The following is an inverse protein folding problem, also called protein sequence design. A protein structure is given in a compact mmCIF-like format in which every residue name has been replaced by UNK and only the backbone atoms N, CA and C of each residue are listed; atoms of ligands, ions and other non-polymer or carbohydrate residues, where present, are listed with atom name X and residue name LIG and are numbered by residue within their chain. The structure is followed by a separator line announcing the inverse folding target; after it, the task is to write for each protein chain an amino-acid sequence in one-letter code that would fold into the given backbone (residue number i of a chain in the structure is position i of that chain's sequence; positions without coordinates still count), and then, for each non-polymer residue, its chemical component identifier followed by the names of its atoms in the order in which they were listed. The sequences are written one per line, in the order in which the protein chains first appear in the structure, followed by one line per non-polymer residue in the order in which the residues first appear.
data_IF_371157229013
#
_entry.id   IF_371157229013
#
_cell.length_a   1.000
_cell.length_b   1.000
_cell.length_c   1.000
_cell.angle_alpha   90.00
_cell.angle_beta   90.00
_cell.angle_gamma   90.00
#
_symmetry.space_group_name_H-M   'P 1'
#
loop_
_entity.id
_entity.type
_entity.pdbx_description
1 polymer ?
#
# COMPACT_ATOMS: atom_id res chain seq x y z
N UNK A 1 16.36 -1.56 -0.98
CA UNK A 1 15.80 -0.49 -1.03
C UNK A 1 16.34 0.36 -2.83
N UNK A 2 17.51 -0.30 -3.09
CA UNK A 2 17.39 0.22 -4.75
C UNK A 2 16.34 -0.75 -5.83
N UNK A 3 16.04 -1.57 -5.66
CA UNK A 3 15.00 -2.46 -6.05
C UNK A 3 13.50 -1.75 -5.86
N UNK A 4 13.29 -1.69 -4.46
CA UNK A 4 11.57 -1.29 -4.14
C UNK A 4 11.99 0.40 -4.54
N UNK A 5 12.95 1.54 -4.58
CA UNK A 5 12.47 2.52 -5.36
C UNK A 5 12.62 2.61 -7.21
N UNK A 6 13.58 1.48 -7.31
CA UNK A 6 13.46 1.32 -9.35
C UNK A 6 11.75 1.29 -9.38
N UNK A 7 11.45 0.03 -9.08
CA UNK A 7 9.75 -0.34 -8.78
C UNK A 7 8.96 0.88 -8.95
N UNK A 8 9.24 2.04 -7.63
CA UNK A 8 7.87 2.79 -7.23
C UNK A 8 8.53 4.12 -8.66
N UNK A 9 10.07 4.40 -8.99
CA UNK A 9 10.21 5.35 -10.23
C UNK A 9 10.26 4.99 -11.32
N UNK A 10 10.23 3.86 -11.45
CA UNK A 10 9.19 2.91 -12.92
C UNK A 10 8.58 3.36 -12.82
N UNK A 11 7.39 3.57 -11.74
CA UNK A 11 6.22 4.19 -12.31
C UNK A 11 5.15 2.96 -12.36
N UNK A 12 6.08 1.77 -12.23
CA UNK A 12 5.19 0.09 -12.00
C UNK A 12 4.23 -0.17 -10.64
N UNK A 13 4.53 0.62 -9.35
CA UNK A 13 3.65 0.50 -8.09
C UNK A 13 4.09 1.64 -7.65
N UNK A 14 3.27 2.33 -6.62
CA UNK A 14 3.73 3.27 -5.90
C UNK A 14 3.68 3.35 -4.37
N UNK A 15 3.00 1.68 -4.47
CA UNK A 15 2.85 1.49 -2.82
C UNK A 15 3.22 -0.13 -2.79
N UNK A 16 4.42 -0.41 -1.78
CA UNK A 16 4.98 -1.55 -2.06
C UNK A 16 4.57 -2.34 -0.68
N UNK A 17 3.72 -3.51 -0.22
CA UNK A 17 3.66 -3.90 0.75
C UNK A 17 4.59 -4.94 1.13
N UNK A 18 5.57 -4.75 2.24
CA UNK A 18 6.58 -5.80 2.72
C UNK A 18 5.75 -6.76 3.59
N UNK A 19 6.54 -8.10 3.08
CA UNK A 19 6.10 -9.72 3.91
C UNK A 19 7.07 -9.83 4.41
N UNK A 20 6.45 -10.88 5.71
CA UNK A 20 7.45 -11.82 6.01
C UNK A 20 7.95 -12.74 5.12
N UNK A 21 8.59 -13.33 5.43
CA UNK A 21 9.07 -14.92 4.63
C UNK A 21 7.67 -15.79 4.80
N UNK A 22 6.75 -16.00 5.91
CA UNK A 22 5.51 -16.56 5.72
C UNK A 22 4.73 -15.86 5.37
N UNK A 23 4.80 -15.09 4.38
CA UNK A 23 3.30 -14.06 3.43
C UNK A 23 3.03 -13.02 4.24
N UNK A 24 3.22 -12.45 5.00
CA UNK A 24 2.44 -12.06 6.23
C UNK A 24 2.45 -10.31 6.36
N UNK A 25 1.94 -9.58 6.29
CA UNK A 25 1.88 -8.30 6.32
C UNK A 25 3.05 -8.19 7.34
N UNK A 26 3.71 -6.84 7.57
CA UNK A 26 5.14 -6.51 8.35
C UNK A 26 5.18 -5.25 7.65
N UNK A 27 5.03 -4.22 6.84
CA UNK A 27 4.65 -3.08 6.77
C UNK A 27 4.10 -2.90 5.22
N UNK A 28 4.20 -1.51 5.06
CA UNK A 28 4.58 -0.91 3.65
C UNK A 28 5.93 0.10 3.00
N UNK A 29 6.09 0.31 1.96
CA UNK A 29 7.39 1.05 1.68
C UNK A 29 6.69 1.77 0.49
N UNK A 30 6.74 3.63 0.32
CA UNK A 30 6.38 4.24 -0.44
C UNK A 30 7.45 4.89 -1.24
N UNK A 31 7.16 5.78 -2.05
CA UNK A 31 8.16 7.10 -2.46
C UNK A 31 8.72 7.59 -0.93
N UNK A 32 7.45 8.06 -0.18
CA UNK A 32 7.78 9.18 1.29
C UNK A 32 8.69 8.30 2.22
N UNK A 33 8.72 6.77 2.37
CA UNK A 33 9.34 6.20 3.11
C UNK A 33 10.74 5.82 2.46
N UNK A 34 11.14 6.32 1.41
CA UNK A 34 12.73 6.08 0.58
C UNK A 34 12.85 7.70 1.01
N UNK A 35 12.30 8.81 0.58
CA UNK A 35 12.83 10.16 0.67
C UNK A 35 13.01 10.27 2.05
N UNK A 36 12.46 9.99 3.33
CA UNK A 36 12.73 9.81 4.77
C UNK A 36 13.64 8.87 5.05
N UNK A 37 14.04 7.88 4.25
CA UNK A 37 15.28 7.22 4.65
C UNK A 37 16.84 7.74 4.16
N UNK A 38 16.56 8.45 2.64
CA UNK A 38 17.51 9.39 2.12
C UNK A 38 18.01 10.59 3.05
N UNK A 39 16.88 11.35 3.43
CA UNK A 39 16.83 12.43 4.30
C UNK A 39 18.08 12.48 5.80
N UNK A 40 17.38 11.14 6.14
CA UNK A 40 18.03 10.36 7.93
C UNK A 40 19.07 10.14 7.55
N UNK A 41 19.74 9.51 6.42
CA UNK A 41 20.80 8.83 6.33
C UNK A 41 20.88 6.93 6.55
N UNK A 42 19.31 6.41 7.03
CA UNK A 42 19.49 5.05 7.19
C UNK A 42 18.99 4.41 5.82
N UNK A 43 19.90 4.08 5.38
CA UNK A 43 19.97 3.09 3.66
C UNK A 43 20.04 2.26 3.63
N UNK A 44 20.37 1.45 4.86
CA UNK A 44 20.82 -0.16 4.96
C UNK A 44 19.97 -1.31 4.55
N UNK A 45 19.01 -1.48 5.56
CA UNK A 45 17.65 -2.07 5.31
C UNK A 45 16.06 -1.36 5.13
N UNK A 46 15.01 -2.25 4.37
CA UNK A 46 13.94 -1.52 3.98
C UNK A 46 13.17 -2.10 5.48
N UNK A 47 13.19 -2.63 6.82
CA UNK A 47 13.22 -2.61 7.60
C UNK A 47 13.31 -1.46 8.55
N UNK A 48 13.87 -0.77 8.24
CA UNK A 48 14.57 0.71 9.22
C UNK A 48 13.94 1.88 8.77
N UNK A 49 13.19 1.48 7.13
CA UNK A 49 12.51 2.61 6.66
C UNK A 49 10.96 2.82 6.24
N UNK A 50 10.64 1.35 6.35
CA UNK A 50 9.17 0.99 6.14
C UNK A 50 8.28 0.99 7.35
N UNK A 51 7.24 1.95 6.78
CA UNK A 51 6.06 2.13 7.85
C UNK A 51 5.43 0.44 8.20
N UNK A 52 5.35 0.68 9.78
CA UNK A 52 5.03 -0.61 10.06
C UNK A 52 3.48 -0.33 10.40
N UNK A 53 2.46 0.90 10.52
CA UNK A 53 1.44 0.92 10.99
C UNK A 53 0.91 0.72 9.62
N UNK A 54 0.09 -0.45 8.88
CA UNK A 54 -0.60 -0.05 7.57
C UNK A 54 -1.77 -0.25 8.02
N UNK A 55 -2.54 0.44 7.03
CA UNK A 55 -4.08 0.54 7.10
C UNK A 55 -4.36 -1.05 5.83
N UNK A 56 -5.25 -1.37 6.55
CA UNK A 56 -5.60 -2.72 5.59
C UNK A 56 -7.09 -2.91 5.09
N UNK A 57 -7.45 -3.67 4.03
CA UNK A 57 -8.68 -3.54 4.06
C UNK A 57 -8.78 -5.58 3.87
N UNK A 58 -9.84 -6.06 4.88
CA UNK A 58 -10.45 -7.35 4.54
C UNK A 58 -10.58 -7.58 3.38
N UNK A 59 -10.77 -9.22 3.04
CA UNK A 59 -11.48 -9.90 1.74
C UNK A 59 -12.28 -9.64 1.60
N UNK A 60 -13.38 -9.36 2.73
CA UNK A 60 -14.78 -9.28 2.65
C UNK A 60 -15.18 -8.12 3.25
N UNK A 61 -14.54 -7.27 3.19
CA UNK A 61 -15.16 -5.69 3.28
C UNK A 61 -15.52 -5.36 2.27
N UNK A 62 -16.74 -4.83 2.49
CA UNK A 62 -17.75 -3.52 1.37
C UNK A 62 -16.50 -2.62 0.55
N UNK A 63 -16.93 -2.36 -0.60
CA UNK A 63 -15.76 -1.50 -1.31
C UNK A 63 -15.74 -0.09 -0.70
N UNK A 64 -17.24 0.08 -0.17
CA UNK A 64 -17.76 1.04 0.59
C UNK A 64 -16.77 1.93 1.68
N UNK A 65 -16.31 0.77 2.35
CA UNK A 65 -15.93 0.68 3.90
C UNK A 65 -14.14 0.84 3.64
N UNK A 66 -13.34 0.24 2.52
CA UNK A 66 -12.18 0.53 1.98
C UNK A 66 -11.80 1.77 1.50
N UNK A 67 -13.19 2.52 0.71
CA UNK A 67 -12.85 3.45 0.17
C UNK A 67 -12.73 4.99 1.12
N UNK A 68 -13.55 4.90 2.47
CA UNK A 68 -13.61 5.33 3.37
C UNK A 68 -12.33 5.69 4.19
N UNK A 69 -11.87 4.25 4.32
CA UNK A 69 -10.47 3.78 5.09
C UNK A 69 -9.62 4.70 4.38
N UNK A 70 -9.07 5.12 2.87
CA UNK A 70 -8.79 5.60 1.80
C UNK A 70 -9.00 7.23 2.25
N UNK A 71 -9.74 7.30 2.14
CA UNK A 71 -10.46 9.42 2.14
C UNK A 71 -10.05 9.42 3.46
N UNK A 72 -10.62 8.58 4.45
CA UNK A 72 -10.37 9.14 6.21
C UNK A 72 -8.55 9.14 6.46
N UNK A 73 -8.20 8.29 6.17
CA UNK A 73 -6.75 8.20 6.41
C UNK A 73 -5.86 8.93 5.68
N UNK A 74 -6.33 9.57 4.68
CA UNK A 74 -5.54 10.43 3.57
C UNK A 74 -4.47 9.76 3.03
N UNK A 75 -4.84 7.81 2.57
CA UNK A 75 -4.06 7.19 1.79
C UNK A 75 -4.10 6.77 0.38
N UNK A 76 -3.52 6.62 -0.29
CA UNK A 76 -4.32 5.94 -2.03
C UNK A 76 -4.09 4.60 -1.99
N UNK A 77 -3.66 3.87 -0.93
CA UNK A 77 -3.79 2.25 -1.21
C UNK A 77 -3.77 1.80 -0.15
N UNK A 78 -4.70 0.40 -0.07
CA UNK A 78 -5.01 -0.35 0.96
C UNK A 78 -4.24 -2.05 0.66
N UNK A 79 -3.54 -2.50 1.80
CA UNK A 79 -3.32 -3.99 1.23
C UNK A 79 -4.34 -4.60 1.71
N UNK A 80 -5.24 -5.56 0.45
CA UNK A 80 -6.00 -6.75 0.99
C UNK A 80 -5.56 -7.92 1.97
N UNK A 81 -5.83 -8.42 2.89
CA UNK A 81 -5.42 -9.31 3.19
C UNK A 81 -6.58 -10.02 4.06
N UNK A 82 -6.28 -11.92 4.26
CA UNK A 82 -7.50 -12.56 5.02
C UNK A 82 -6.88 -12.70 6.02
N UNK A 83 -7.74 -13.64 6.58
CA UNK A 83 -7.71 -14.10 8.19
C UNK A 83 -6.53 -13.97 9.03
N UNK A 84 -5.61 -14.25 8.22
CA UNK A 84 -4.27 -15.56 8.40
C UNK A 84 -3.16 -14.03 8.68
N UNK A 85 -3.53 -12.92 7.74
CA UNK A 85 -2.99 -12.07 7.72
C UNK A 85 -2.43 -11.42 6.11
N UNK A 86 -2.31 -12.41 5.34
CA UNK A 86 -1.54 -12.80 3.96
C UNK A 86 -2.05 -11.65 3.15
N UNK A 87 -1.08 -11.22 2.41
CA UNK A 87 -1.49 -10.40 1.56
C UNK A 87 -2.03 -10.89 -0.25
N UNK A 88 -3.44 -10.57 -0.26
CA UNK A 88 -4.29 -11.40 -0.84
C UNK A 88 -4.29 -10.38 -2.62
N UNK A 89 -3.90 -8.92 -2.16
CA UNK A 89 -4.49 -8.05 -3.13
C UNK A 89 -3.90 -6.35 -2.56
N UNK A 90 -4.09 -5.86 -3.60
CA UNK A 90 -4.35 -4.32 -3.30
C UNK A 90 -5.32 -3.49 -3.55
N UNK A 91 -6.09 -2.35 -2.81
CA UNK A 91 -6.97 -1.18 -3.51
C UNK A 91 -6.39 -0.31 -3.60
N UNK A 92 -6.60 0.79 -4.70
CA UNK A 92 -6.00 2.20 -4.78
C UNK A 92 -7.31 2.94 -5.02
N UNK A 93 -7.12 4.40 -4.37
CA UNK A 93 -7.75 5.15 -4.39
C UNK A 93 -8.74 5.50 -5.93
N UNK A 94 -7.37 5.04 -6.91
CA UNK A 94 -7.59 5.54 -8.45
C UNK A 94 -8.70 4.68 -9.01
N UNK A 95 -8.04 3.27 -8.81
CA UNK A 95 -9.30 1.88 -8.86
C UNK A 95 -10.66 2.31 -8.41
N UNK A 96 -10.83 2.66 -7.30
CA UNK A 96 -12.13 3.02 -6.78
C UNK A 96 -12.91 4.40 -8.21
N UNK A 97 -11.89 5.36 -7.75
CA UNK A 97 -12.37 6.35 -8.73
C UNK A 97 -12.78 5.39 -9.95
N UNK A 98 -12.54 5.17 -10.91
CA UNK A 98 -12.61 4.35 -12.18
C UNK A 98 -13.50 3.70 -11.94
N UNK A 99 -14.30 2.90 -10.90
CA UNK A 99 -15.41 1.93 -11.14
C UNK A 99 -16.58 3.28 -10.64
N UNK A 100 -16.20 4.15 -9.66
CA UNK A 100 -17.56 5.48 -9.27
C UNK A 100 -17.67 5.89 -10.86
N UNK A 101 -16.59 6.34 -11.43
CA UNK A 101 -17.06 7.04 -12.78
C UNK A 101 -17.42 6.82 -13.87
N UNK A 102 -17.72 4.67 -14.04
CA UNK A 102 -18.03 4.44 -14.91
C UNK A 102 -19.70 4.30 -14.43
N UNK A 103 -19.80 3.76 -13.48
CA UNK A 103 -21.41 4.11 -13.11
C UNK A 103 -22.11 5.22 -13.49
N UNK A 104 -21.93 6.50 -13.12
CA UNK A 104 -21.96 7.80 -13.80
C UNK A 104 -22.22 8.10 -15.46
N UNK A 105 -21.61 6.78 -16.12
CA UNK A 105 -22.30 7.01 -17.43
C UNK A 105 -23.30 6.04 -18.06
N UNK A 106 -24.14 6.13 -17.04
CA UNK A 106 -25.83 5.40 -17.84
C UNK A 106 -26.67 6.62 -17.11
#
# INVERSE_FOLDING_TARGET
IKEAAQMIIGGTFDHLPVVSAEEKLIGMVTAWDISKAVASGKTSHISDMMTRKVFIASRDEPLELAARKLDHHKISALPVVDKDHHVIGMVTSDQVSRLYSRRRSV
#
